data_IF_270678221482
#
_entry.id   IF_270678221482
#
_cell.length_a   1.000
_cell.length_b   1.000
_cell.length_c   1.000
_cell.angle_alpha   90.00
_cell.angle_beta   90.00
_cell.angle_gamma   90.00
#
_symmetry.space_group_name_H-M   'P 1'
#
loop_
_entity.id
_entity.type
_entity.pdbx_description
1 polymer ?
#
# COMPACT_ATOMS: atom_id res chain seq x y z
N UNK A 1 10.52 9.71 16.27
CA UNK A 1 9.75 10.21 14.99
C UNK A 1 8.58 9.03 14.79
N UNK A 2 7.35 9.39 14.59
CA UNK A 2 6.52 8.19 14.20
C UNK A 2 6.31 8.08 12.66
N UNK A 3 5.36 7.38 12.24
CA UNK A 3 5.63 6.75 10.95
C UNK A 3 3.58 6.89 11.02
N UNK A 4 3.39 7.28 9.56
CA UNK A 4 2.19 6.97 9.09
C UNK A 4 1.94 5.65 8.90
N UNK A 5 0.70 5.27 8.94
CA UNK A 5 0.52 3.63 8.90
C UNK A 5 0.12 3.59 7.14
N UNK A 6 -0.97 4.74 6.78
CA UNK A 6 -1.47 4.81 5.55
C UNK A 6 -1.06 6.10 4.76
N UNK A 7 -1.42 6.14 3.75
CA UNK A 7 -1.89 7.42 3.07
C UNK A 7 -2.97 8.54 3.39
N UNK A 8 -2.76 9.59 3.61
CA UNK A 8 -3.57 10.54 4.58
C UNK A 8 -4.60 11.29 3.20
N UNK A 9 -6.04 10.88 2.92
CA UNK A 9 -6.18 11.47 1.85
C UNK A 9 -7.31 12.04 1.94
N UNK A 10 -8.11 12.91 0.82
CA UNK A 10 -9.47 13.30 1.19
C UNK A 10 -10.03 14.42 2.04
N UNK A 11 -10.63 14.28 2.99
CA UNK A 11 -10.92 15.35 3.84
C UNK A 11 -9.71 15.48 4.57
N UNK A 12 -9.04 14.12 5.19
CA UNK A 12 -8.45 13.91 6.17
C UNK A 12 -7.22 14.79 5.24
N UNK A 13 -6.65 14.75 4.39
CA UNK A 13 -5.22 15.54 3.75
C UNK A 13 -5.69 16.83 3.92
N UNK A 14 -6.87 17.50 3.48
CA UNK A 14 -7.60 18.92 3.48
C UNK A 14 -7.32 19.35 5.29
N UNK A 15 -7.54 18.82 6.32
CA UNK A 15 -7.38 19.00 7.52
C UNK A 15 -5.64 19.04 8.07
N UNK A 16 -5.44 17.97 7.44
CA UNK A 16 -3.75 17.59 7.74
C UNK A 16 -3.13 19.19 6.95
N UNK A 17 -3.41 19.57 5.85
CA UNK A 17 -2.73 20.44 5.50
C UNK A 17 -3.33 22.45 6.22
N UNK A 18 -4.13 21.95 6.60
CA UNK A 18 -4.97 23.52 7.58
C UNK A 18 -4.19 23.46 8.68
N UNK A 19 -4.01 21.67 9.51
CA UNK A 19 -3.32 21.62 10.47
C UNK A 19 -1.95 21.51 10.83
N UNK A 20 -1.63 21.76 9.62
CA UNK A 20 0.22 22.29 9.27
C UNK A 20 0.55 23.49 8.73
N UNK A 21 -0.47 24.17 8.06
CA UNK A 21 -0.13 25.78 7.65
C UNK A 21 -0.04 26.48 8.89
N UNK A 22 -1.31 25.87 10.12
CA UNK A 22 -1.37 26.99 11.53
C UNK A 22 0.31 26.49 12.23
N UNK A 23 0.90 25.92 11.96
CA UNK A 23 1.83 24.95 12.56
C UNK A 23 3.21 25.30 12.71
N UNK A 24 3.46 24.83 11.53
CA UNK A 24 4.71 25.12 10.54
C UNK A 24 4.99 26.53 10.11
N UNK A 25 6.22 26.52 10.08
CA UNK A 25 6.37 28.56 9.61
C UNK A 25 6.70 28.12 8.33
N UNK A 26 7.11 26.87 7.46
CA UNK A 26 7.65 26.97 6.16
C UNK A 26 7.39 24.78 6.01
N UNK A 27 7.50 25.38 4.67
CA UNK A 27 7.19 23.86 3.81
C UNK A 27 7.97 23.82 2.39
N UNK A 28 8.05 22.84 2.35
CA UNK A 28 9.39 22.32 1.20
C UNK A 28 8.63 21.67 0.01
N UNK A 29 9.08 22.01 -0.94
CA UNK A 29 8.75 20.84 -2.54
C UNK A 29 10.09 20.05 -3.22
N UNK A 30 11.07 19.06 -3.60
CA UNK A 30 11.57 18.71 -4.53
C UNK A 30 11.16 18.33 -5.31
N UNK A 31 11.92 18.94 -6.33
CA UNK A 31 12.66 18.33 -7.83
C UNK A 31 13.78 17.58 -8.48
N UNK A 32 13.75 16.35 -7.85
CA UNK A 32 14.86 15.50 -8.40
C UNK A 32 15.22 15.56 -10.02
N UNK A 33 16.50 15.56 -9.80
CA UNK A 33 17.47 15.02 -11.05
C UNK A 33 17.01 14.00 -12.08
N UNK A 34 16.56 12.85 -11.52
CA UNK A 34 16.56 11.78 -12.19
C UNK A 34 15.18 11.86 -12.94
N UNK A 35 14.35 12.89 -12.03
CA UNK A 35 13.06 13.45 -12.93
C UNK A 35 13.29 14.08 -14.18
N UNK A 36 14.32 14.77 -14.43
CA UNK A 36 14.60 15.56 -15.51
C UNK A 36 15.28 15.04 -16.57
N UNK A 37 15.99 14.01 -16.32
CA UNK A 37 16.69 13.62 -17.28
C UNK A 37 15.77 12.34 -18.29
N UNK A 38 15.27 13.04 -19.25
CA UNK A 38 14.84 12.48 -20.13
C UNK A 38 16.20 11.80 -21.31
N UNK A 39 16.05 11.21 -22.15
CA UNK A 39 17.33 10.94 -23.27
C UNK A 39 17.09 12.43 -24.12
N UNK A 40 16.63 13.62 -24.02
CA UNK A 40 16.73 14.35 -24.85
C UNK A 40 17.48 15.47 -23.96
N UNK A 41 17.34 15.80 -22.57
CA UNK A 41 17.48 16.77 -21.80
C UNK A 41 16.38 17.51 -21.45
N UNK A 42 15.36 16.94 -21.84
CA UNK A 42 13.85 18.17 -21.48
C UNK A 42 13.14 17.48 -20.33
N UNK A 43 12.89 18.16 -18.91
CA UNK A 43 12.21 17.99 -18.43
C UNK A 43 10.95 17.88 -18.59
N UNK A 44 10.33 16.94 -19.03
CA UNK A 44 8.42 16.63 -19.14
C UNK A 44 7.73 16.89 -18.19
N UNK A 45 7.60 18.11 -17.60
CA UNK A 45 6.88 18.88 -16.91
C UNK A 45 5.12 19.07 -16.82
N UNK A 46 4.60 18.43 -16.36
CA UNK A 46 2.95 18.60 -16.32
C UNK A 46 2.64 20.17 -16.70
N UNK A 47 1.61 20.49 -17.48
CA UNK A 47 1.18 21.42 -17.23
C UNK A 47 0.57 22.24 -16.35
N UNK A 48 0.18 21.28 -15.77
CA UNK A 48 -0.31 21.50 -13.98
C UNK A 48 0.85 21.63 -12.99
N UNK A 49 1.69 20.87 -13.26
CA UNK A 49 3.19 21.24 -12.64
C UNK A 49 3.77 22.53 -12.18
N UNK A 50 3.66 23.33 -13.72
CA UNK A 50 4.18 24.45 -13.84
C UNK A 50 3.06 25.28 -13.22
N UNK A 51 1.98 25.15 -13.58
CA UNK A 51 0.92 26.16 -13.13
C UNK A 51 0.82 26.05 -11.41
N UNK A 52 1.12 24.83 -11.18
CA UNK A 52 1.33 24.80 -9.51
C UNK A 52 2.31 26.21 -8.98
N UNK A 53 3.59 25.67 -9.37
CA UNK A 53 4.90 26.17 -9.28
C UNK A 53 4.77 28.19 -9.39
N UNK A 54 3.94 28.13 -10.46
CA UNK A 54 3.81 29.98 -10.23
C UNK A 54 2.72 30.37 -9.46
N UNK A 55 1.74 29.74 -9.25
CA UNK A 55 0.86 30.08 -7.93
C UNK A 55 1.63 29.90 -6.42
N UNK A 56 2.43 29.23 -6.27
CA UNK A 56 3.20 28.98 -5.48
C UNK A 56 4.16 30.24 -5.23
N UNK A 57 4.56 30.53 -6.08
CA UNK A 57 5.79 31.32 -6.54
C UNK A 57 5.44 33.23 -5.55
N UNK A 58 4.31 33.87 -5.14
CA UNK A 58 4.33 34.68 -4.20
C UNK A 58 4.69 34.24 -2.92
N UNK A 59 4.62 32.91 -2.66
CA UNK A 59 4.79 32.76 -1.23
C UNK A 59 6.72 31.70 -1.24
N UNK A 60 7.38 31.93 -2.07
CA UNK A 60 8.45 31.53 -2.22
C UNK A 60 9.76 32.21 -1.49
N UNK A 61 10.27 31.62 -0.83
CA UNK A 61 11.57 32.51 0.08
C UNK A 61 12.67 31.52 -0.28
N UNK A 62 13.20 30.92 -0.92
CA UNK A 62 14.15 30.52 -1.41
C UNK A 62 14.53 28.91 -2.13
N UNK A 63 15.45 29.05 -3.23
CA UNK A 63 15.46 27.72 -3.88
C UNK A 63 16.70 27.23 -3.49
N UNK A 64 17.04 26.07 -2.83
CA UNK A 64 18.32 25.62 -2.56
C UNK A 64 18.40 24.48 -3.63
N UNK A 65 20.06 23.97 -3.68
CA UNK A 65 20.46 23.19 -4.28
C UNK A 65 20.71 21.69 -3.51
N UNK A 66 20.60 20.53 -3.91
CA UNK A 66 21.05 19.48 -2.85
C UNK A 66 21.86 19.49 -2.29
N UNK A 67 22.81 20.00 -2.98
CA UNK A 67 24.38 20.05 -1.94
C UNK A 67 24.43 21.06 -0.55
N UNK A 68 23.26 22.06 -1.09
CA UNK A 68 22.98 22.76 0.72
C UNK A 68 22.78 22.55 1.45
N UNK A 69 21.33 21.69 1.18
CA UNK A 69 20.62 20.99 2.11
C UNK A 69 20.66 19.42 2.96
N UNK A 70 21.16 18.81 1.60
CA UNK A 70 21.35 17.00 1.87
C UNK A 70 21.35 16.50 3.12
N UNK A 71 22.01 17.60 4.17
CA UNK A 71 22.49 17.17 5.01
C UNK A 71 21.41 17.24 6.81
N UNK A 72 20.46 18.35 6.28
CA UNK A 72 19.63 18.46 7.29
C UNK A 72 17.83 18.28 7.17
N UNK A 73 18.03 17.76 5.40
CA UNK A 73 16.27 17.70 5.29
C UNK A 73 16.35 16.11 4.45
N UNK A 74 14.89 15.62 4.92
CA UNK A 74 14.34 14.19 5.12
C UNK A 74 14.12 14.05 3.13
N UNK A 75 13.69 14.74 2.46
CA UNK A 75 13.02 15.24 1.40
C UNK A 75 14.39 15.36 0.37
N UNK A 76 16.06 15.37 0.64
CA UNK A 76 17.25 15.85 -0.11
C UNK A 76 18.26 14.46 -0.57
N UNK A 77 17.49 13.32 -0.43
CA UNK A 77 18.24 12.26 -0.86
C UNK A 77 18.79 11.67 -1.63
N UNK A 78 18.34 12.83 -3.18
CA UNK A 78 18.87 12.38 -4.59
C UNK A 78 19.19 14.12 -4.67
N UNK A 79 20.35 14.10 -5.38
CA UNK A 79 20.49 15.41 -6.52
C UNK A 79 19.01 15.77 -6.78
N UNK A 80 19.00 17.38 -6.83
CA UNK A 80 17.85 18.15 -7.21
C UNK A 80 17.37 19.74 -7.23
N UNK A 81 16.54 20.23 -7.22
CA UNK A 81 16.15 21.74 -6.82
C UNK A 81 14.95 21.80 -5.86
N UNK A 82 14.89 22.53 -4.68
CA UNK A 82 14.29 22.11 -3.74
C UNK A 82 13.77 23.91 -3.22
N UNK A 83 12.44 24.04 -3.35
CA UNK A 83 11.72 25.21 -3.34
C UNK A 83 11.05 25.32 -1.65
N UNK A 84 11.36 26.18 -0.65
CA UNK A 84 11.01 26.44 0.23
C UNK A 84 9.92 27.74 0.76
N UNK A 85 8.81 27.29 1.16
CA UNK A 85 7.58 28.49 1.00
C UNK A 85 7.53 28.59 2.36
N UNK A 86 7.03 29.85 2.41
CA UNK A 86 6.22 30.19 3.94
C UNK A 86 4.97 29.42 4.09
N UNK A 87 4.38 29.04 5.09
CA UNK A 87 2.81 28.78 5.42
C UNK A 87 2.29 30.07 5.15
N UNK A 88 1.12 29.91 4.92
CA UNK A 88 0.06 30.78 4.88
C UNK A 88 -1.65 30.07 4.35
N UNK A 89 -2.51 30.75 4.80
CA UNK A 89 -4.02 30.17 4.30
C UNK A 89 -4.12 30.08 3.00
N UNK A 90 -3.66 30.93 2.19
CA UNK A 90 -3.67 30.82 0.48
C UNK A 90 -2.70 29.41 0.25
N UNK A 91 -1.28 29.57 0.35
CA UNK A 91 -0.48 28.24 0.37
C UNK A 91 -1.17 26.99 0.33
N UNK A 92 -1.67 26.67 1.93
CA UNK A 92 -2.89 25.92 1.82
C UNK A 92 -3.37 25.30 1.07
N UNK A 93 -4.76 26.45 0.43
CA UNK A 93 -5.23 26.28 -0.64
C UNK A 93 -5.11 26.02 -1.96
N UNK A 94 -3.23 26.47 -2.03
CA UNK A 94 -2.64 26.23 -3.51
C UNK A 94 -2.69 24.41 -3.19
N UNK A 95 -1.69 24.43 -1.99
CA UNK A 95 -1.74 22.54 -2.05
C UNK A 95 -2.89 21.89 -2.25
N UNK A 96 -3.97 22.08 -1.66
CA UNK A 96 -5.21 21.12 -1.29
C UNK A 96 -6.19 21.02 -2.74
N UNK A 97 -5.45 22.31 -3.54
CA UNK A 97 -6.60 22.02 -5.10
C UNK A 97 -5.01 21.30 -6.29
N UNK A 98 -4.20 21.73 -5.88
CA UNK A 98 -3.20 20.45 -6.24
C UNK A 98 -3.12 18.78 -5.87
N UNK A 99 -3.25 18.46 -4.25
CA UNK A 99 -3.56 16.94 -4.71
C UNK A 99 -4.66 16.82 -3.53
N UNK A 100 -4.70 15.24 -3.46
CA UNK A 100 -5.97 14.92 -3.13
C UNK A 100 -5.28 13.97 -1.99
N UNK A 101 -4.37 13.71 -1.82
CA UNK A 101 -3.26 13.23 -0.84
C UNK A 101 -1.88 13.29 -0.26
N UNK A 102 -1.63 13.12 0.69
CA UNK A 102 0.14 13.36 0.62
C UNK A 102 1.01 12.44 -0.14
N UNK A 103 0.66 11.05 -0.45
CA UNK A 103 1.40 10.08 -1.27
C UNK A 103 1.28 10.94 -3.03
N UNK A 104 0.12 12.37 -3.21
CA UNK A 104 -0.27 12.40 -4.63
C UNK A 104 1.35 12.96 -5.07
N UNK A 105 1.75 13.10 -4.57
CA UNK A 105 3.13 14.64 -4.55
C UNK A 105 4.68 13.52 -5.09
N UNK A 106 3.68 13.34 -6.60
CA UNK A 106 4.98 12.26 -7.31
C UNK A 106 4.85 13.42 -8.84
N UNK A 107 6.00 13.35 -9.23
CA UNK A 107 6.26 13.68 -10.87
C UNK A 107 5.67 12.59 -11.67
N UNK A 108 5.13 13.20 -13.05
CA UNK A 108 5.47 14.54 -13.87
C UNK A 108 4.19 15.62 -13.25
N UNK A 109 3.11 15.20 -12.43
CA UNK A 109 2.00 15.72 -12.36
C UNK A 109 2.20 16.81 -11.01
N UNK A 110 3.30 16.50 -10.02
CA UNK A 110 3.24 17.34 -9.35
C UNK A 110 5.03 17.65 -8.79
N UNK A 111 5.42 18.66 -8.05
CA UNK A 111 6.67 18.71 -7.20
C UNK A 111 6.80 16.94 -6.29
N UNK A 112 7.61 16.42 -6.00
CA UNK A 112 7.79 15.75 -5.05
C UNK A 112 7.75 15.95 -3.41
N UNK A 113 7.77 14.94 -3.14
CA UNK A 113 7.77 15.21 -1.09
C UNK A 113 7.64 16.93 -0.57
N UNK A 114 6.20 16.67 -0.52
CA UNK A 114 5.61 18.01 0.62
C UNK A 114 5.91 17.70 1.61
N UNK A 115 7.23 18.49 2.00
CA UNK A 115 7.58 18.39 3.61
C UNK A 115 7.70 19.84 4.24
N UNK A 116 6.68 19.34 5.51
CA UNK A 116 6.46 20.48 6.43
C UNK A 116 7.73 20.78 7.31
N UNK A 117 8.21 21.90 7.79
CA UNK A 117 8.81 22.46 8.97
C UNK A 117 8.20 22.97 9.92
N UNK A 118 9.25 23.42 11.23
CA UNK A 118 9.04 23.36 12.79
C UNK A 118 9.33 25.04 12.38
N UNK A 119 9.56 25.64 13.53
CA UNK A 119 10.29 26.91 13.92
C UNK A 119 11.52 27.09 13.47
N UNK A 120 12.00 25.72 14.12
CA UNK A 120 13.27 25.78 13.90
C UNK A 120 14.48 25.57 11.87
N UNK A 121 13.14 25.26 11.61
CA UNK A 121 13.42 24.68 10.34
C UNK A 121 13.83 23.65 9.99
N UNK A 122 13.54 22.37 11.10
CA UNK A 122 13.65 20.88 11.09
C UNK A 122 12.34 20.57 10.14
N UNK A 123 12.72 19.33 9.60
CA UNK A 123 11.19 18.86 9.25
C UNK A 123 10.50 18.22 10.21
N UNK A 124 9.18 18.10 10.07
CA UNK A 124 7.75 18.09 10.90
C UNK A 124 7.41 16.81 10.33
N UNK A 125 6.32 17.32 8.96
CA UNK A 125 5.89 16.53 8.33
C UNK A 125 6.09 15.67 7.12
N UNK A 126 7.15 15.02 7.47
CA UNK A 126 8.04 14.48 5.98
C UNK A 126 6.90 13.53 5.62
N UNK A 127 6.93 13.89 3.84
CA UNK A 127 6.65 12.92 3.03
C UNK A 127 7.83 12.68 2.30
N UNK A 128 7.92 11.51 1.69
CA UNK A 128 8.72 10.86 0.56
C UNK A 128 7.81 9.84 -0.16
N UNK A 129 7.40 11.07 -1.01
CA UNK A 129 5.83 10.11 -1.61
C UNK A 129 6.31 9.42 -2.68
N UNK A 130 6.82 9.16 -3.34
CA UNK A 130 7.57 8.07 -4.35
C UNK A 130 7.24 6.38 -3.53
N UNK A 131 8.19 6.60 -2.12
CA UNK A 131 8.42 5.84 -1.56
C UNK A 131 7.04 4.65 -0.48
N UNK A 132 6.48 6.45 -0.76
CA UNK A 132 4.90 6.05 -0.02
C UNK A 132 5.18 5.74 1.76
N UNK A 133 6.35 6.72 1.69
CA UNK A 133 7.01 7.15 3.55
C UNK A 133 6.22 8.25 4.02
N UNK A 134 5.26 8.36 5.40
CA UNK A 134 5.15 9.21 5.38
C UNK A 134 5.93 9.21 7.40
N UNK A 135 6.38 9.82 7.70
CA UNK A 135 7.09 10.86 9.18
C UNK A 135 6.52 11.84 9.50
N UNK A 136 6.18 11.75 11.53
CA UNK A 136 6.14 12.58 11.93
C UNK A 136 7.24 12.97 12.78
N UNK A 137 7.72 13.89 12.94
CA UNK A 137 9.02 14.38 14.17
C UNK A 137 8.09 14.80 14.92
N UNK A 138 7.95 14.50 15.74
CA UNK A 138 7.09 15.22 17.02
C UNK A 138 6.65 14.28 18.00
N UNK A 139 7.03 14.72 19.62
CA UNK A 139 6.53 13.89 20.65
C UNK A 139 5.27 12.84 20.70
N UNK A 140 4.97 12.24 21.35
CA UNK A 140 3.73 11.47 21.50
C UNK A 140 2.60 12.34 21.98
N UNK A 141 2.67 12.99 22.65
CA UNK A 141 1.91 13.60 23.34
C UNK A 141 1.02 14.51 21.76
N UNK A 142 1.88 15.41 20.57
CA UNK A 142 1.41 15.77 19.61
C UNK A 142 0.81 14.60 18.80
N UNK A 143 1.56 13.54 18.82
CA UNK A 143 1.04 12.82 17.54
C UNK A 143 -0.32 12.15 18.22
N UNK A 144 -0.38 11.99 19.54
CA UNK A 144 -2.04 11.53 19.82
C UNK A 144 -3.16 12.38 20.01
N UNK A 145 -2.82 13.68 19.80
CA UNK A 145 -3.63 14.91 19.73
C UNK A 145 -3.95 14.94 18.64
N UNK A 146 -2.80 15.06 17.42
CA UNK A 146 -2.91 14.84 16.18
C UNK A 146 -3.75 13.89 15.21
N UNK A 147 -3.70 12.80 15.70
CA UNK A 147 -4.74 11.55 15.20
C UNK A 147 -5.74 11.52 15.64
N UNK A 148 -6.42 12.19 17.11
CA UNK A 148 -7.30 12.07 17.55
C UNK A 148 -8.41 13.46 17.14
N UNK A 149 -7.82 14.66 16.52
CA UNK A 149 -8.15 15.62 15.65
C UNK A 149 -8.79 15.41 14.69
N UNK A 150 -7.64 14.41 13.53
CA UNK A 150 -8.02 13.95 12.20
C UNK A 150 -8.32 12.75 11.83
N UNK A 151 -9.38 12.17 12.43
CA UNK A 151 -9.60 11.02 11.38
C UNK A 151 -9.01 10.78 9.74
N UNK A 152 -8.87 9.60 9.56
CA UNK A 152 -7.61 9.66 8.35
C UNK A 152 -6.11 9.38 8.26
N UNK A 153 -5.60 10.48 9.32
CA UNK A 153 -4.10 10.60 9.79
C UNK A 153 -4.10 9.10 10.98
N UNK A 154 -3.89 8.27 10.69
CA UNK A 154 -3.54 6.75 11.26
C UNK A 154 -1.88 6.70 11.79
N UNK A 155 -0.91 7.14 12.81
CA UNK A 155 -0.11 6.70 13.10
C UNK A 155 0.40 5.32 13.62
N UNK A 156 1.17 5.09 13.04
CA UNK A 156 1.81 3.61 13.72
C UNK A 156 2.35 3.77 15.13
N UNK A 157 1.63 2.67 16.08
CA UNK A 157 2.41 2.97 17.13
C UNK A 157 3.05 1.73 17.87
N UNK A 158 4.11 1.15 18.70
CA UNK A 158 4.56 -0.06 19.08
C UNK A 158 3.76 -0.33 19.99
N UNK A 159 2.55 0.03 20.47
CA UNK A 159 1.31 -0.86 21.44
C UNK A 159 0.48 -1.60 20.64
N UNK A 160 0.49 -1.29 18.94
CA UNK A 160 -0.34 -2.19 18.05
C UNK A 160 0.20 -3.70 17.90
N UNK A 161 1.46 -4.10 18.31
CA UNK A 161 2.57 -5.12 17.56
C UNK A 161 1.44 -6.11 18.88
N UNK A 162 0.72 -7.25 17.86
CA UNK A 162 0.74 -8.50 18.93
C UNK A 162 -1.04 -8.04 19.46
N UNK A 163 -1.42 -6.75 19.32
CA UNK A 163 -2.76 -6.39 19.67
C UNK A 163 -3.84 -6.76 18.54
N UNK A 164 -4.17 -7.19 18.12
CA UNK A 164 -5.09 -7.27 17.03
C UNK A 164 -6.62 -6.19 17.33
N UNK A 165 -7.10 -5.96 18.70
CA UNK A 165 -8.40 -5.26 18.68
C UNK A 165 -7.95 -3.98 18.70
N UNK A 166 -6.89 -3.57 19.47
CA UNK A 166 -6.47 -2.28 19.59
C UNK A 166 -6.35 -1.47 18.07
N UNK A 167 -5.74 -2.14 17.38
CA UNK A 167 -5.40 -1.93 15.80
C UNK A 167 -6.39 -1.71 15.46
N UNK A 168 -7.57 -2.83 15.16
CA UNK A 168 -8.62 -2.42 14.42
C UNK A 168 -9.28 -1.01 15.03
N UNK A 169 -9.48 -1.27 16.02
CA UNK A 169 -9.94 0.34 17.25
C UNK A 169 -9.73 1.39 16.34
N UNK A 170 -7.93 1.49 16.25
CA UNK A 170 -7.84 2.82 15.61
C UNK A 170 -7.86 2.56 13.87
N UNK A 171 -7.71 1.30 13.23
CA UNK A 171 -7.79 1.58 11.99
C UNK A 171 -9.53 1.34 11.27
N UNK A 172 -10.32 1.09 12.20
CA UNK A 172 -11.73 1.48 11.35
C UNK A 172 -12.17 2.62 12.67
N UNK A 173 -11.31 3.84 12.92
CA UNK A 173 -11.74 5.20 13.09
C UNK A 173 -10.86 5.98 12.07
N UNK A 174 -10.02 5.12 11.61
CA UNK A 174 -9.36 6.45 10.21
C UNK A 174 -9.45 5.46 9.38
N UNK A 175 -10.06 4.73 8.95
CA UNK A 175 -10.38 4.01 7.64
C UNK A 175 -9.20 4.13 6.90
N UNK A 176 -8.59 3.45 7.04
CA UNK A 176 -7.04 3.61 6.25
C UNK A 176 -7.31 2.88 4.48
N UNK A 177 -7.03 3.14 3.61
CA UNK A 177 -6.77 2.40 2.00
C UNK A 177 -6.08 1.04 2.08
N UNK A 178 -5.33 1.05 2.88
CA UNK A 178 -4.61 -0.34 3.27
C UNK A 178 -4.27 -0.93 4.54
N UNK A 179 -4.55 -2.01 4.61
CA UNK A 179 -4.03 -2.79 5.96
C UNK A 179 -3.08 -3.89 6.07
N UNK A 180 -2.01 -4.13 6.43
CA UNK A 180 -1.49 -5.50 6.90
C UNK A 180 -1.56 -5.71 7.74
N UNK A 181 -1.96 -7.63 8.00
CA UNK A 181 -2.77 -7.85 9.53
C UNK A 181 -1.10 -9.07 9.00
N UNK A 182 -0.18 -8.63 10.06
CA UNK A 182 1.20 -9.47 10.26
C UNK A 182 1.08 -9.60 11.44
N UNK A 183 2.14 -11.05 11.69
CA UNK A 183 2.44 -11.09 13.30
C UNK A 183 1.75 -10.58 14.60
N UNK A 184 0.47 -10.84 14.18
CA UNK A 184 -0.31 -10.58 15.31
C UNK A 184 -0.58 -12.15 16.13
N UNK A 185 0.03 -13.26 15.65
CA UNK A 185 -0.10 -14.37 16.36
C UNK A 185 -1.85 -14.84 16.19
N UNK A 186 -2.10 -14.24 15.20
CA UNK A 186 -3.79 -14.74 14.84
C UNK A 186 -4.04 -16.08 14.00
N UNK A 187 -4.82 -17.07 14.79
CA UNK A 187 -5.39 -18.42 14.85
C UNK A 187 -6.85 -17.83 13.37
N UNK A 188 -7.50 -16.65 13.89
CA UNK A 188 -8.34 -16.10 12.93
C UNK A 188 -8.24 -14.69 12.30
N UNK A 189 -9.13 -14.56 11.37
CA UNK A 189 -9.07 -12.78 11.34
C UNK A 189 -10.55 -12.70 11.62
N UNK A 190 -10.86 -11.20 12.36
CA UNK A 190 -11.64 -10.98 13.17
C UNK A 190 -13.39 -10.51 12.59
N UNK A 191 -13.91 -10.84 12.22
CA UNK A 191 -15.06 -10.71 11.86
C UNK A 191 -15.22 -9.16 11.54
N UNK A 192 -14.70 -8.18 12.41
CA UNK A 192 -14.46 -6.62 12.93
C UNK A 192 -14.19 -6.18 11.23
N UNK A 193 -13.36 -6.62 10.92
CA UNK A 193 -12.39 -6.25 9.43
C UNK A 193 -13.76 -5.95 8.61
N UNK A 194 -14.62 -6.64 8.79
CA UNK A 194 -15.88 -5.81 7.87
C UNK A 194 -15.81 -4.29 7.95
N UNK A 195 -15.87 -3.80 9.11
CA UNK A 195 -16.05 -2.25 9.54
C UNK A 195 -14.65 -1.23 8.85
N UNK A 196 -13.97 -2.03 7.99
CA UNK A 196 -12.86 -0.62 7.15
C UNK A 196 -13.17 -0.84 5.68
N UNK A 197 -14.57 -0.25 5.89
CA UNK A 197 -15.30 0.05 4.95
C UNK A 197 -14.53 1.12 3.69
N UNK A 198 -13.34 1.84 3.65
CA UNK A 198 -12.28 2.70 2.79
C UNK A 198 -11.01 1.40 2.25
N UNK A 199 -11.22 -0.11 2.74
CA UNK A 199 -9.76 -0.63 2.09
C UNK A 199 -9.70 -1.11 0.78
N UNK A 200 -8.48 -0.98 0.23
CA UNK A 200 -8.69 -1.32 -1.06
C UNK A 200 -7.56 -2.17 -1.05
N UNK A 201 -6.52 -2.16 -0.03
CA UNK A 201 -5.83 -3.63 -0.25
C UNK A 201 -5.50 -3.87 1.34
N UNK A 202 -5.32 -5.26 1.37
CA UNK A 202 -5.54 -6.23 2.29
C UNK A 202 -4.14 -7.47 2.26
N UNK A 203 -3.21 -6.91 2.99
CA UNK A 203 -2.65 -8.28 3.24
C UNK A 203 -2.20 -8.99 4.83
N UNK A 204 -2.37 -10.23 4.58
CA UNK A 204 -2.70 -11.01 5.31
C UNK A 204 -1.26 -12.09 5.67
N UNK A 205 -0.31 -11.73 6.85
CA UNK A 205 0.83 -12.35 6.53
C UNK A 205 0.92 -13.51 8.24
N UNK A 206 -0.08 -14.45 8.11
CA UNK A 206 -0.04 -15.13 9.84
C UNK A 206 -0.07 -16.65 9.39
N UNK A 207 0.58 -16.76 10.35
CA UNK A 207 1.03 -18.83 10.54
C UNK A 207 -0.28 -19.57 10.27
N UNK A 208 -0.87 -19.28 11.26
CA UNK A 208 -1.97 -20.48 11.80
C UNK A 208 -3.38 -19.75 11.41
N UNK A 209 -3.18 -19.06 10.32
CA UNK A 209 -4.75 -18.91 9.96
C UNK A 209 -5.11 -20.02 8.54
N UNK A 210 -5.90 -20.79 8.78
CA UNK A 210 -6.67 -21.69 8.30
C UNK A 210 -7.72 -21.30 7.24
N UNK A 211 -8.13 -20.43 7.70
CA UNK A 211 -9.75 -20.38 7.02
C UNK A 211 -9.93 -18.40 6.99
N UNK A 212 -10.84 -18.57 6.29
CA UNK A 212 -11.32 -16.56 5.74
C UNK A 212 -12.35 -16.40 6.80
N UNK A 213 -13.23 -15.64 6.83
CA UNK A 213 -14.28 -15.25 7.46
C UNK A 213 -15.15 -14.47 6.24
N UNK A 214 -16.22 -14.80 6.29
CA UNK A 214 -17.36 -14.20 5.96
C UNK A 214 -17.63 -12.50 5.25
N UNK A 215 -16.85 -12.15 6.63
CA UNK A 215 -16.93 -10.32 6.70
C UNK A 215 -16.05 -9.79 5.84
N UNK A 216 -14.97 -10.88 5.36
CA UNK A 216 -13.31 -10.11 4.66
C UNK A 216 -13.68 -10.08 3.42
N UNK A 217 -15.22 -10.70 2.79
CA UNK A 217 -15.80 -10.57 1.49
C UNK A 217 -16.86 -9.64 1.50
N UNK A 218 -17.06 -8.58 2.51
CA UNK A 218 -17.81 -7.89 2.43
C UNK A 218 -17.52 -6.16 2.27
N UNK A 219 -15.87 -6.49 2.05
CA UNK A 219 -15.10 -5.35 1.72
C UNK A 219 -14.62 -5.01 0.28
N UNK A 220 -16.22 -4.13 0.24
CA UNK A 220 -16.57 -3.92 -1.54
C UNK A 220 -15.73 -2.48 -1.93
N UNK A 221 -14.60 -2.16 -1.09
CA UNK A 221 -13.58 -1.40 -2.19
C UNK A 221 -12.30 -2.31 -1.94
N UNK A 222 -12.65 -3.09 -1.98
CA UNK A 222 -10.99 -3.98 -2.40
C UNK A 222 -10.42 -4.34 -3.42
N UNK A 223 -9.84 -3.85 -3.76
CA UNK A 223 -8.61 -4.19 -4.88
C UNK A 223 -7.34 -5.31 -5.05
N UNK A 224 -7.08 -5.02 -4.36
CA UNK A 224 -5.91 -6.51 -4.22
C UNK A 224 -5.96 -6.98 -2.57
N UNK A 225 -5.70 -8.09 -2.57
CA UNK A 225 -5.86 -9.27 -1.36
C UNK A 225 -4.72 -9.91 -2.01
N UNK A 226 -3.86 -9.79 -0.57
CA UNK A 226 -2.54 -11.20 -0.71
C UNK A 226 -2.61 -11.72 0.40
N UNK A 227 -2.59 -13.07 0.93
CA UNK A 227 -2.96 -13.90 1.60
C UNK A 227 -1.89 -14.96 1.59
N UNK A 228 -0.89 -14.67 2.62
CA UNK A 228 0.24 -15.80 2.89
C UNK A 228 -0.05 -16.39 3.90
N UNK A 229 -0.28 -17.75 3.97
CA UNK A 229 -0.42 -18.57 5.57
C UNK A 229 0.45 -19.76 5.72
N UNK A 230 0.38 -20.57 6.67
CA UNK A 230 1.08 -22.15 6.96
C UNK A 230 0.15 -23.21 5.26
N UNK A 231 -1.03 -22.84 5.44
CA UNK A 231 -1.61 -24.07 4.86
C UNK A 231 -3.12 -23.43 5.04
N UNK A 232 -4.05 -22.71 3.98
CA UNK A 232 -5.17 -22.34 4.17
C UNK A 232 -5.99 -23.59 3.35
N UNK A 233 -7.03 -23.71 3.89
CA UNK A 233 -8.16 -24.34 3.69
C UNK A 233 -8.68 -24.47 2.36
N UNK A 234 -8.99 -23.62 2.46
CA UNK A 234 -9.98 -22.82 0.94
C UNK A 234 -10.53 -21.69 0.81
N UNK A 235 -10.16 -21.21 -0.44
CA UNK A 235 -10.58 -20.00 -0.70
C UNK A 235 -12.34 -20.14 -1.28
N UNK A 236 -13.21 -19.78 -0.06
CA UNK A 236 -14.65 -19.48 0.00
C UNK A 236 -15.15 -19.03 -1.20
N UNK A 237 -16.30 -19.46 -1.69
CA UNK A 237 -17.38 -19.36 -3.18
C UNK A 237 -17.76 -17.50 -2.70
N UNK A 238 -17.63 -17.09 -1.43
CA UNK A 238 -17.40 -15.68 -1.42
C UNK A 238 -16.75 -14.76 -1.99
N UNK A 239 -15.57 -14.91 -2.80
CA UNK A 239 -14.37 -14.17 -2.74
C UNK A 239 -15.40 -13.73 -4.24
N UNK A 240 -16.19 -13.98 -5.15
CA UNK A 240 -17.29 -13.43 -5.67
C UNK A 240 -17.84 -12.28 -5.42
N UNK A 241 -17.63 -11.96 -4.08
CA UNK A 241 -18.14 -10.77 -3.73
C UNK A 241 -17.60 -9.85 -3.84
N UNK A 242 -16.37 -9.57 -3.96
CA UNK A 242 -15.40 -8.46 -4.09
C UNK A 242 -15.14 -8.22 -5.52
N UNK A 243 -16.28 -7.39 -6.34
CA UNK A 243 -16.50 -7.14 -7.49
C UNK A 243 -15.24 -5.95 -8.16
N UNK A 244 -14.66 -5.47 -7.22
CA UNK A 244 -13.55 -4.34 -7.85
C UNK A 244 -12.15 -5.21 -7.36
N UNK A 245 -12.20 -6.34 -7.06
CA UNK A 245 -10.66 -7.35 -7.03
C UNK A 245 -10.05 -7.21 -8.23
N UNK A 246 -8.62 -6.46 -8.23
CA UNK A 246 -7.89 -6.31 -9.56
C UNK A 246 -6.83 -7.24 -9.77
N UNK A 247 -6.08 -7.55 -7.95
CA UNK A 247 -5.15 -8.48 -7.83
C UNK A 247 -5.72 -9.71 -6.63
N UNK A 248 -5.35 -11.17 -6.92
CA UNK A 248 -5.25 -12.19 -5.93
C UNK A 248 -4.01 -12.68 -5.68
N UNK A 249 -3.49 -12.88 -4.95
CA UNK A 249 -2.26 -13.51 -4.44
C UNK A 249 -2.86 -14.40 -3.26
N UNK A 250 -2.40 -15.67 -3.60
CA UNK A 250 -2.17 -16.42 -2.27
C UNK A 250 -1.33 -17.31 -2.14
N UNK A 251 -0.31 -17.19 -1.24
CA UNK A 251 0.69 -18.54 -1.26
C UNK A 251 0.56 -19.38 0.73
N UNK A 252 0.58 -20.64 0.58
CA UNK A 252 0.90 -21.28 1.70
C UNK A 252 2.30 -21.39 1.49
N UNK A 253 2.41 -22.45 3.03
CA UNK A 253 3.95 -22.30 2.89
C UNK A 253 4.86 -21.16 3.66
N UNK A 254 4.11 -20.09 3.60
CA UNK A 254 4.60 -19.18 4.70
C UNK A 254 4.14 -19.39 6.01
N UNK A 255 5.67 -18.58 6.59
CA UNK A 255 5.56 -18.86 7.71
C UNK A 255 6.20 -17.43 9.03
N UNK A 256 5.31 -16.79 9.56
CA UNK A 256 5.97 -15.30 10.04
C UNK A 256 6.44 -16.07 11.50
N UNK A 257 6.84 -16.61 12.04
CA UNK A 257 7.10 -16.69 13.73
C UNK A 257 7.82 -18.75 13.18
N UNK A 258 8.50 -19.14 12.16
CA UNK A 258 8.69 -20.56 12.63
C UNK A 258 9.56 -21.41 13.51
N UNK A 259 8.78 -21.93 13.89
CA UNK A 259 9.97 -22.61 15.78
C UNK A 259 11.26 -23.30 15.11
N UNK A 260 12.63 -23.14 16.25
CA UNK A 260 14.22 -23.62 15.52
C UNK A 260 13.86 -25.10 14.54
N UNK A 261 12.77 -25.93 15.02
CA UNK A 261 12.59 -27.49 14.36
C UNK A 261 11.37 -27.70 13.38
N UNK A 262 10.97 -26.44 12.69
CA UNK A 262 9.71 -26.38 11.88
C UNK A 262 10.28 -26.58 10.36
N UNK A 263 9.18 -27.41 10.05
CA UNK A 263 9.37 -27.92 8.90
C UNK A 263 7.95 -27.67 8.00
N UNK A 264 8.62 -27.48 6.49
CA UNK A 264 7.77 -27.25 5.84
C UNK A 264 6.92 -28.04 4.98
N UNK A 265 5.38 -27.74 5.21
CA UNK A 265 4.28 -29.06 4.97
C UNK A 265 4.52 -29.12 3.37
N UNK A 266 4.72 -30.37 2.83
CA UNK A 266 4.99 -30.77 1.63
C UNK A 266 3.75 -30.33 0.80
N UNK A 267 3.78 -30.18 -0.39
CA UNK A 267 2.52 -29.30 -1.10
C UNK A 267 1.42 -30.63 -1.44
N UNK A 268 1.81 -31.50 -1.36
CA UNK A 268 1.09 -32.47 -1.14
C UNK A 268 -0.07 -33.14 -0.22
N UNK A 269 0.48 -32.69 0.84
CA UNK A 269 -0.36 -32.68 1.93
C UNK A 269 -1.17 -31.47 2.26
N UNK A 270 -0.64 -30.28 1.41
CA UNK A 270 -1.41 -28.82 1.67
C UNK A 270 -2.72 -28.98 1.62
N UNK A 271 -3.90 -28.04 2.44
CA UNK A 271 -5.10 -28.47 2.38
C UNK A 271 -5.97 -27.84 1.02
N UNK A 272 -5.11 -26.57 0.60
CA UNK A 272 -5.61 -25.70 -0.21
C UNK A 272 -5.28 -26.54 -1.86
N UNK A 273 -6.61 -26.69 -2.09
CA UNK A 273 -6.34 -27.87 -3.49
C UNK A 273 -7.35 -27.46 -4.74
N UNK A 274 -7.37 -26.65 -4.59
CA UNK A 274 -8.86 -25.77 -6.02
C UNK A 274 -9.02 -24.71 -5.63
N UNK A 275 -9.05 -23.71 -6.81
CA UNK A 275 -9.61 -22.19 -6.65
C UNK A 275 -11.11 -22.92 -6.80
N UNK A 276 -12.31 -21.68 -5.97
CA UNK A 276 -13.51 -22.00 -6.14
C UNK A 276 -14.20 -21.63 -7.84
N UNK A 277 -15.54 -22.22 -8.43
CA UNK A 277 -15.67 -21.39 -9.69
C UNK A 277 -16.07 -20.23 -9.71
N UNK A 278 -16.40 -19.60 -8.25
CA UNK A 278 -16.91 -18.36 -8.14
C UNK A 278 -15.91 -17.11 -8.38
N UNK A 279 -14.77 -17.75 -8.94
CA UNK A 279 -13.66 -16.89 -9.19
C UNK A 279 -14.03 -16.21 -10.59
N UNK A 280 -14.40 -16.95 -11.28
CA UNK A 280 -14.55 -16.53 -12.80
C UNK A 280 -15.87 -15.25 -12.70
N UNK A 281 -16.17 -14.57 -11.91
CA UNK A 281 -17.03 -13.79 -11.11
C UNK A 281 -16.40 -12.33 -11.15
N UNK A 282 -15.05 -12.52 -10.71
CA UNK A 282 -14.12 -11.37 -10.71
C UNK A 282 -14.11 -10.42 -11.80
N UNK A 283 -14.98 -9.60 -12.65
CA UNK A 283 -14.48 -9.17 -13.92
C UNK A 283 -13.38 -8.61 -13.94
N UNK A 284 -13.16 -8.02 -13.18
CA UNK A 284 -12.15 -7.17 -12.61
C UNK A 284 -10.47 -7.49 -12.53
N UNK A 285 -10.48 -8.81 -11.98
CA UNK A 285 -9.44 -9.61 -11.71
C UNK A 285 -7.97 -8.95 -13.06
N UNK A 286 -6.44 -8.75 -12.60
CA UNK A 286 -6.02 -8.27 -13.58
C UNK A 286 -4.96 -9.39 -13.42
N UNK A 287 -4.79 -9.77 -12.27
CA UNK A 287 -3.74 -10.52 -11.61
C UNK A 287 -3.89 -11.79 -10.73
N UNK A 288 -3.72 -12.46 -11.03
CA UNK A 288 -3.92 -14.10 -10.41
C UNK A 288 -2.70 -14.72 -9.94
N UNK A 289 -2.75 -14.93 -9.04
CA UNK A 289 -1.03 -15.57 -8.77
C UNK A 289 -1.75 -16.70 -7.20
N UNK A 290 -1.28 -17.55 -7.72
CA UNK A 290 -1.26 -18.84 -6.49
C UNK A 290 0.45 -19.59 -6.44
N UNK A 291 0.59 -19.44 -5.19
CA UNK A 291 2.47 -20.08 -4.75
C UNK A 291 2.14 -20.65 -4.07
N UNK A 292 3.01 -21.74 -3.71
CA UNK A 292 2.78 -23.28 -3.40
C UNK A 292 1.89 -24.12 -2.49
N UNK A 293 0.96 -24.08 -3.86
CA UNK A 293 -0.01 -24.83 -2.45
C UNK A 293 -0.63 -26.13 -3.18
N UNK A 294 -1.32 -26.65 -2.66
CA UNK A 294 -1.84 -28.46 -3.31
C UNK A 294 -2.94 -28.41 -4.50
N UNK A 295 -2.98 -27.45 -5.00
CA UNK A 295 -3.75 -27.02 -6.44
C UNK A 295 -3.37 -28.02 -7.18
N UNK A 296 -4.64 -29.02 -7.89
CA UNK A 296 -4.01 -29.84 -8.54
C UNK A 296 -4.66 -29.87 -9.95
N UNK A 297 -5.95 -28.75 -10.15
CA UNK A 297 -6.70 -28.10 -11.34
C UNK A 297 -6.79 -27.17 -10.97
N UNK A 298 -7.45 -26.00 -12.57
CA UNK A 298 -7.79 -24.75 -12.27
C UNK A 298 -9.88 -24.90 -12.78
N UNK A 299 -10.46 -24.31 -12.09
CA UNK A 299 -11.62 -24.04 -12.58
C UNK A 299 -11.66 -23.67 -13.77
N UNK A 300 -12.55 -23.95 -15.04
CA UNK A 300 -12.47 -23.72 -16.32
C UNK A 300 -13.37 -22.31 -16.09
N UNK A 301 -13.97 -21.91 -15.19
CA UNK A 301 -14.47 -20.20 -15.01
C UNK A 301 -13.54 -19.51 -15.29
N UNK A 302 -12.01 -19.34 -14.89
CA UNK A 302 -11.35 -18.71 -15.26
C UNK A 302 -11.35 -18.12 -16.81
N UNK A 303 -11.94 -18.75 -17.69
CA UNK A 303 -11.96 -18.07 -18.43
C UNK A 303 -12.77 -17.19 -19.05
N UNK A 304 -13.72 -17.16 -17.91
CA UNK A 304 -14.33 -15.82 -17.93
C UNK A 304 -14.13 -14.46 -17.57
N UNK A 305 -12.65 -14.60 -16.76
CA UNK A 305 -12.07 -13.31 -16.66
C UNK A 305 -11.58 -12.53 -17.29
N UNK A 306 -11.89 -11.74 -18.31
CA UNK A 306 -11.98 -10.94 -19.49
C UNK A 306 -10.71 -9.68 -19.09
N UNK A 307 -10.69 -9.24 -17.73
CA UNK A 307 -9.66 -8.68 -17.21
C UNK A 307 -8.15 -9.02 -17.21
N UNK A 308 -8.16 -10.34 -16.89
CA UNK A 308 -7.05 -11.22 -16.14
C UNK A 308 -5.94 -10.72 -17.57
N UNK A 309 -4.68 -10.44 -17.01
CA UNK A 309 -3.13 -10.32 -17.69
C UNK A 309 -2.22 -10.84 -17.44
N UNK A 310 -2.17 -10.99 -16.00
CA UNK A 310 -1.44 -12.07 -15.84
C UNK A 310 -1.96 -13.59 -14.76
N UNK A 311 -1.53 -14.32 -15.06
CA UNK A 311 -2.16 -16.01 -14.39
C UNK A 311 -0.96 -16.70 -14.01
N UNK A 312 -0.67 -16.84 -12.72
CA UNK A 312 0.52 -17.48 -12.28
C UNK A 312 0.12 -18.67 -11.44
N UNK A 313 0.56 -19.62 -11.48
CA UNK A 313 0.54 -21.08 -10.66
C UNK A 313 2.34 -21.10 -10.25
N UNK A 314 2.31 -21.31 -9.05
CA UNK A 314 4.10 -21.17 -9.20
C UNK A 314 3.72 -22.41 -7.73
N UNK A 315 4.74 -22.94 -7.90
CA UNK A 315 5.27 -24.61 -6.61
C UNK A 315 3.39 -25.25 -6.50
N UNK A 316 2.60 -25.52 -7.59
CA UNK A 316 1.29 -25.92 -7.57
C UNK A 316 1.66 -27.43 -7.89
N UNK A 317 0.14 -28.57 -7.67
CA UNK A 317 0.80 -30.03 -7.96
C UNK A 317 -0.25 -29.93 -9.96
N UNK A 318 -0.32 -28.88 -10.25
CA UNK A 318 -0.96 -28.90 -11.62
C UNK A 318 -0.10 -29.74 -12.75
N UNK A 319 -0.34 -30.95 -12.73
CA UNK A 319 0.77 -31.37 -14.15
C UNK A 319 0.60 -31.64 -15.18
N UNK A 320 -0.26 -30.62 -15.71
CA UNK A 320 -0.16 -29.59 -17.18
C UNK A 320 -1.70 -28.39 -17.09
N UNK A 321 -0.98 -27.41 -18.08
CA UNK A 321 -2.00 -26.38 -17.77
C UNK A 321 -3.51 -26.61 -18.57
N UNK A 322 -4.67 -26.72 -18.17
CA UNK A 322 -6.02 -26.95 -19.11
C UNK A 322 -5.94 -26.29 -20.36
N UNK A 323 -6.85 -27.14 -21.26
CA UNK A 323 -6.90 -26.05 -22.68
C UNK A 323 -7.48 -25.13 -22.91
N UNK A 324 -8.73 -24.56 -21.62
CA UNK A 324 -8.82 -23.22 -21.75
C UNK A 324 -7.94 -21.85 -21.92
N UNK A 325 -6.76 -22.02 -21.38
CA UNK A 325 -5.65 -21.34 -21.01
C UNK A 325 -5.23 -20.84 -22.46
N UNK A 326 -4.95 -21.40 -23.35
CA UNK A 326 -5.05 -21.60 -24.61
C UNK A 326 -5.84 -20.25 -25.57
N UNK A 327 -6.87 -20.79 -25.24
CA UNK A 327 -7.76 -19.64 -25.80
C UNK A 327 -7.94 -18.34 -25.21
N UNK A 328 -7.45 -18.30 -23.98
CA UNK A 328 -7.48 -16.95 -23.57
C UNK A 328 -6.59 -15.73 -23.79
N UNK A 329 -6.51 -15.43 -25.21
CA UNK A 329 -5.95 -14.35 -25.81
C UNK A 329 -5.65 -13.06 -25.68
N UNK A 330 -6.44 -12.52 -24.01
CA UNK A 330 -6.18 -11.64 -23.61
C UNK A 330 -5.43 -11.62 -22.46
N UNK A 331 -4.47 -12.14 -21.69
CA UNK A 331 -3.62 -12.96 -20.72
C UNK A 331 -2.21 -12.46 -21.68
N UNK A 332 -1.12 -11.42 -21.04
CA UNK A 332 -0.09 -10.82 -21.35
C UNK A 332 0.83 -11.78 -21.08
N UNK A 333 0.28 -13.16 -19.65
CA UNK A 333 1.42 -14.08 -19.43
C UNK A 333 0.66 -14.89 -18.72
N UNK A 334 1.07 -16.21 -18.73
CA UNK A 334 0.76 -17.44 -17.99
C UNK A 334 1.77 -18.29 -17.58
N UNK A 335 2.15 -18.66 -16.40
CA UNK A 335 2.95 -19.16 -15.87
C UNK A 335 2.63 -20.53 -15.36
N UNK A 336 2.73 -21.71 -15.37
CA UNK A 336 2.74 -22.69 -14.51
C UNK A 336 4.37 -23.39 -14.22
N UNK A 337 4.79 -23.18 -12.75
CA UNK A 337 5.59 -23.63 -13.05
C UNK A 337 6.36 -24.40 -11.24
N UNK A 338 7.02 -25.65 -11.24
CA UNK A 338 8.05 -26.06 -10.40
C UNK A 338 8.99 -25.42 -10.03
N UNK A 339 9.18 -24.68 -9.05
CA UNK A 339 10.34 -23.88 -8.73
C UNK A 339 11.23 -24.25 -7.17
N UNK A 340 12.32 -23.94 -7.31
CA UNK A 340 13.42 -24.04 -5.65
C UNK A 340 12.32 -23.34 -5.11
N UNK A 341 11.49 -23.64 -3.66
CA UNK A 341 10.22 -22.81 -3.04
C UNK A 341 12.05 -22.46 -1.73
N UNK A 342 11.68 -20.84 -1.54
CA UNK A 342 12.27 -20.12 -0.34
C UNK A 342 11.07 -19.75 0.37
N UNK A 343 11.66 -20.12 2.00
CA UNK A 343 10.23 -19.47 3.37
C UNK A 343 10.63 -17.99 2.44
N UNK A 344 9.03 -17.47 2.77
CA UNK A 344 9.12 -16.07 2.10
C UNK A 344 8.85 -15.70 3.76
N UNK A 345 10.29 -15.17 3.80
CA UNK A 345 10.68 -14.63 5.00
C UNK A 345 10.39 -13.02 4.77
N UNK A 346 9.15 -11.92 5.28
CA UNK A 346 9.26 -10.96 5.41
C UNK A 346 10.38 -10.53 6.53
N UNK A 347 11.33 -10.10 5.98
CA UNK A 347 12.15 -9.48 6.61
C UNK A 347 11.67 -8.67 7.89
N UNK A 348 12.80 -8.91 9.03
CA UNK A 348 12.77 -8.00 10.54
C UNK A 348 13.29 -6.49 9.96
N UNK A 349 13.24 -5.95 9.03
CA UNK A 349 13.60 -4.60 8.73
C UNK A 349 12.36 -3.51 8.79
#
# INVERSE_FOLDING_TARGET
MFRLYSDVRGTAYERLIDYAMERADTFMLGVHKWVTEDENGVADKDVLFEKLLQQLNPFLLSTNSYDAIRENHSIAYTPGTFYRYQCTPEAGKVLKQAASSLFSWVHPKLPEDLCFQNADGEDWIINIAHERIGRLNMDKEDADELEKLIPGVFIHKPEHHGNIDMFLNDAIRHQPDRVELMRFGLTEIPERIRELRSLKHLTIFEQDIRTLPSALFELKSLESLTIQVADLEELPADIAKLSRLKSLRVSCGCYDRPAPDYKVIPKEELSFRSVPPAIGELHQLEYLDISYSGIRTLPPEIQNLRSLRSLDIVNGLIESAPEFIYTMTWLDRFLIEDKPFHLCNHGDD
#
